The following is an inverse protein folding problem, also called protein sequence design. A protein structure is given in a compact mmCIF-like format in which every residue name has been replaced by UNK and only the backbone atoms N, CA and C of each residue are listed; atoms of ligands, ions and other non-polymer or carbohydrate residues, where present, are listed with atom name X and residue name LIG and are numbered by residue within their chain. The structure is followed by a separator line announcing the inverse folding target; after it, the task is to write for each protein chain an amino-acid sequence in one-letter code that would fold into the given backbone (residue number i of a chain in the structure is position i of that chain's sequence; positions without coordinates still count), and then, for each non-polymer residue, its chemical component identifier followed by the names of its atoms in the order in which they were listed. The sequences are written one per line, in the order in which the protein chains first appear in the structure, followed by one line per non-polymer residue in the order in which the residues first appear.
data_IF_785694358781
#
_entry.id   IF_785694358781
#
_cell.length_a   1.000
_cell.length_b   1.000
_cell.length_c   1.000
_cell.angle_alpha   90.00
_cell.angle_beta   90.00
_cell.angle_gamma   90.00
#
_symmetry.space_group_name_H-M   'P 1'
#
loop_
_entity.id
_entity.type
_entity.pdbx_description
1 polymer ?
#
# COMPACT_ATOMS: atom_id res chain seq x y z
N UNK A 1 16.29 10.65 12.04
CA UNK A 1 17.32 10.59 11.15
C UNK A 1 17.15 11.25 9.72
N UNK A 2 17.61 12.54 9.36
CA UNK A 2 16.87 13.00 8.20
C UNK A 2 16.96 11.95 6.83
N UNK A 3 16.11 12.09 6.54
CA UNK A 3 16.30 11.13 5.02
C UNK A 3 15.71 9.47 5.27
N UNK A 4 15.16 9.50 6.27
CA UNK A 4 15.00 7.68 6.32
C UNK A 4 12.95 7.68 6.00
N UNK A 5 13.17 6.68 4.56
CA UNK A 5 11.87 6.73 4.35
C UNK A 5 10.84 6.09 5.03
N UNK A 6 9.75 6.44 5.26
CA UNK A 6 8.62 6.40 6.38
C UNK A 6 7.76 6.25 5.62
N UNK A 7 7.07 6.03 4.16
CA UNK A 7 6.28 5.89 3.30
C UNK A 7 6.59 5.70 1.97
N UNK A 8 5.71 5.50 1.92
CA UNK A 8 5.73 4.93 -0.07
C UNK A 8 4.10 4.59 -0.80
N UNK A 9 4.22 5.15 -1.97
CA UNK A 9 2.58 5.09 -2.31
C UNK A 9 3.01 4.42 -3.77
N UNK A 10 1.74 3.94 -4.23
CA UNK A 10 1.63 2.61 -5.79
C UNK A 10 0.21 3.38 -6.14
N UNK A 11 0.39 4.38 -7.25
CA UNK A 11 -0.90 4.34 -7.97
C UNK A 11 -0.84 3.36 -8.64
N UNK A 12 -2.09 2.73 -8.82
CA UNK A 12 -2.99 1.51 -9.81
C UNK A 12 -3.90 1.93 -10.45
N UNK A 13 -3.98 1.70 -11.72
CA UNK A 13 -5.38 1.78 -12.29
C UNK A 13 -6.41 0.75 -11.70
N UNK A 14 -5.87 -0.18 -11.58
CA UNK A 14 -6.72 -1.60 -10.46
C UNK A 14 -5.83 -1.96 -8.88
N UNK A 15 -6.42 -1.33 -8.25
CA UNK A 15 -5.79 -1.62 -6.72
C UNK A 15 -6.07 -2.79 -6.49
N UNK A 16 -7.26 -3.51 -6.72
CA UNK A 16 -7.40 -4.85 -6.13
C UNK A 16 -6.37 -5.79 -6.89
N UNK A 17 -6.28 -5.71 -7.93
CA UNK A 17 -5.48 -6.70 -9.09
C UNK A 17 -3.47 -6.12 -8.44
N UNK A 18 -3.35 -4.97 -7.81
CA UNK A 18 -2.32 -4.72 -7.64
C UNK A 18 -1.61 -5.00 -6.35
N UNK A 19 -2.75 -5.21 -5.38
CA UNK A 19 -2.77 -6.13 -3.99
C UNK A 19 -2.43 -7.19 -4.15
N UNK A 20 -3.25 -8.25 -4.91
CA UNK A 20 -3.20 -9.29 -4.97
C UNK A 20 -1.33 -10.03 -5.87
N UNK A 21 -1.12 -8.90 -6.34
CA UNK A 21 0.35 -9.58 -7.10
C UNK A 21 0.96 -9.00 -5.77
N UNK A 22 1.19 -7.96 -5.38
CA UNK A 22 2.01 -7.79 -4.15
C UNK A 22 2.08 -8.79 -2.69
N UNK A 23 0.59 -9.37 -2.57
CA UNK A 23 0.30 -10.12 -1.65
C UNK A 23 1.08 -11.67 -2.06
N UNK A 24 1.36 -11.91 -3.59
CA UNK A 24 1.79 -13.53 -3.97
C UNK A 24 3.22 -13.24 -4.00
N UNK A 25 4.08 -11.95 -4.36
CA UNK A 25 5.28 -11.60 -4.87
C UNK A 25 5.88 -11.38 -3.16
N UNK A 26 5.39 -11.11 -2.06
CA UNK A 26 6.00 -10.15 -1.23
C UNK A 26 5.12 -10.58 0.15
N UNK A 27 4.40 -11.58 0.29
CA UNK A 27 3.71 -11.79 1.41
C UNK A 27 2.97 -10.63 2.38
N UNK A 28 2.75 -9.65 1.41
CA UNK A 28 2.72 -8.11 1.98
C UNK A 28 0.87 -8.05 2.12
N UNK A 29 0.36 -8.00 3.39
CA UNK A 29 -0.85 -7.63 4.54
C UNK A 29 -1.60 -6.29 3.78
N UNK A 30 -3.08 -5.70 3.52
CA UNK A 30 -3.02 -4.90 3.29
C UNK A 30 -4.85 -4.87 3.97
N UNK A 31 -4.51 -3.28 4.78
CA UNK A 31 -5.54 -2.67 5.27
C UNK A 31 -6.57 -1.29 4.86
N UNK A 32 -7.69 -1.61 4.44
CA UNK A 32 -8.68 -0.45 3.97
C UNK A 32 -8.77 0.86 5.13
N UNK A 33 -7.75 2.11 4.72
CA UNK A 33 -7.77 3.26 5.69
C UNK A 33 -9.00 3.68 6.12
N UNK A 34 -10.04 3.24 5.57
CA UNK A 34 -10.97 3.70 6.03
C UNK A 34 -11.33 5.40 5.56
N UNK A 35 -10.83 5.90 4.29
CA UNK A 35 -11.18 7.08 3.44
C UNK A 35 -12.20 7.15 2.80
N UNK A 36 -13.30 7.82 3.07
CA UNK A 36 -14.44 8.23 1.87
C UNK A 36 -14.05 8.85 1.27
N UNK A 37 -14.44 8.23 0.09
CA UNK A 37 -14.29 8.14 -1.67
C UNK A 37 -13.30 8.23 -2.06
N UNK A 38 -12.34 7.80 -1.51
CA UNK A 38 -10.89 7.11 -2.19
C UNK A 38 -10.97 5.47 -1.78
N UNK A 39 -10.44 4.56 -2.62
CA UNK A 39 -9.76 3.77 -2.57
C UNK A 39 -8.08 3.53 -1.81
N UNK A 40 -7.91 3.43 -0.59
CA UNK A 40 -6.56 3.36 0.27
C UNK A 40 -6.36 2.82 0.74
N UNK A 41 -5.39 1.81 0.22
CA UNK A 41 -4.89 0.74 0.98
C UNK A 41 -3.66 0.63 1.61
N UNK A 42 -3.49 0.40 2.61
CA UNK A 42 -2.21 0.55 4.14
C UNK A 42 -1.53 -0.76 3.97
N UNK A 43 -0.73 -1.02 4.04
CA UNK A 43 0.33 -2.53 4.21
C UNK A 43 1.43 -1.68 4.91
N UNK A 44 1.98 -2.62 5.77
CA UNK A 44 3.29 -2.76 6.14
C UNK A 44 4.17 -3.83 5.60
N UNK A 45 4.97 -3.09 4.90
CA UNK A 45 6.37 -4.44 3.60
C UNK A 45 7.24 -4.82 4.60
N UNK A 46 7.13 -6.11 5.37
CA UNK A 46 8.27 -6.22 6.52
C UNK A 46 8.32 -5.18 7.84
N UNK A 47 7.58 -4.77 7.62
CA UNK A 47 7.70 -3.36 8.99
C UNK A 47 7.92 -2.18 8.45
N UNK A 48 8.72 -1.29 9.11
CA UNK A 48 8.76 -0.23 8.55
C UNK A 48 9.86 0.06 7.52
N UNK A 49 9.41 0.76 6.35
CA UNK A 49 8.36 1.80 5.90
C UNK A 49 7.40 0.89 5.67
N UNK A 50 6.24 2.08 6.16
CA UNK A 50 4.69 1.57 5.38
C UNK A 50 4.52 2.19 4.32
N UNK A 51 3.29 1.77 3.38
CA UNK A 51 3.45 1.90 2.10
C UNK A 51 1.54 1.75 2.01
N UNK A 52 1.23 2.24 0.90
CA UNK A 52 -0.20 1.98 0.39
C UNK A 52 -0.65 1.51 -1.11
N UNK A 53 -1.75 1.22 -1.73
CA UNK A 53 -1.60 1.34 -2.55
C UNK A 53 -3.12 1.89 -3.31
N UNK A 54 -3.17 2.30 -4.01
CA UNK A 54 -4.76 3.46 -4.41
C UNK A 54 -4.81 3.66 -5.37
N UNK A 55 -6.29 3.72 -5.94
CA UNK A 55 -6.57 3.74 -6.99
C UNK A 55 -6.67 5.02 -7.70
N UNK A 56 -6.15 5.44 -9.51
CA UNK A 56 -6.02 6.41 -10.08
C UNK A 56 -6.79 6.57 -11.31
#
# INVERSE_FOLDING_TARGET
MAGKLVHFEIAASDDSRAMDFYKQVFAWEFQDSGMPGVSYNLTQAGGDPGGAVYSM
#
